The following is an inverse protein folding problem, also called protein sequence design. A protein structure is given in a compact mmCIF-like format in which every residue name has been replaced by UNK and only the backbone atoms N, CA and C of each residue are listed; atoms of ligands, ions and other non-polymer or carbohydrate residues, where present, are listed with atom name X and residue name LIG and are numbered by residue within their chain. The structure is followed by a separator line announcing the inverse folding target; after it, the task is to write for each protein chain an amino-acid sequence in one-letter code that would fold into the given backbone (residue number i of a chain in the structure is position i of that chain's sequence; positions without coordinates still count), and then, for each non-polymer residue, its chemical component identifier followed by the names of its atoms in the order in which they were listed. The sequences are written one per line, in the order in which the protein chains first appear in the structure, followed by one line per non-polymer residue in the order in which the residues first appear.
data_IF_439187344612
#
_entry.id   IF_439187344612
#
_cell.length_a   1.000
_cell.length_b   1.000
_cell.length_c   1.000
_cell.angle_alpha   90.00
_cell.angle_beta   90.00
_cell.angle_gamma   90.00
#
_symmetry.space_group_name_H-M   'P 1'
#
loop_
_entity.id
_entity.type
_entity.pdbx_description
1 polymer ?
#
# COMPACT_ATOMS: atom_id res chain seq x y z
N UNK A 1 -49.91 33.91 53.00
CA UNK A 1 -48.26 33.08 52.79
C UNK A 1 -48.17 32.07 51.53
N UNK A 2 -47.90 32.06 50.14
CA UNK A 2 -48.04 31.68 49.26
C UNK A 2 -46.42 31.07 48.97
N UNK A 3 -45.93 29.94 49.35
CA UNK A 3 -45.00 29.26 49.15
C UNK A 3 -44.41 29.25 47.44
N UNK A 4 -43.38 30.04 47.34
CA UNK A 4 -42.48 30.01 46.23
C UNK A 4 -41.83 28.32 46.06
N UNK A 5 -41.87 27.17 45.58
CA UNK A 5 -41.41 26.53 45.33
C UNK A 5 -40.18 26.48 44.13
N UNK A 6 -38.70 26.80 44.42
CA UNK A 6 -38.08 26.87 43.54
C UNK A 6 -37.50 25.54 42.49
N UNK A 7 -38.30 25.46 41.44
CA UNK A 7 -37.69 24.07 40.67
C UNK A 7 -36.09 24.09 40.41
N UNK A 8 -35.58 23.10 40.89
CA UNK A 8 -34.09 23.32 40.00
C UNK A 8 -34.16 22.10 39.11
N UNK A 9 -33.74 23.07 37.94
CA UNK A 9 -33.64 22.33 36.22
C UNK A 9 -32.02 22.06 36.43
N UNK A 10 -31.72 20.80 36.98
CA UNK A 10 -30.09 19.70 36.68
C UNK A 10 -30.59 19.45 35.34
N UNK A 11 -29.61 19.58 34.42
CA UNK A 11 -29.01 19.99 33.38
C UNK A 11 -28.19 18.64 33.64
N UNK A 12 -28.85 17.34 32.84
CA UNK A 12 -27.74 16.34 32.66
C UNK A 12 -26.55 16.90 31.45
N UNK A 13 -25.41 16.68 31.87
CA UNK A 13 -24.16 16.75 30.39
C UNK A 13 -24.30 15.80 30.25
N UNK A 14 -25.15 15.27 28.87
CA UNK A 14 -24.64 13.70 28.21
C UNK A 14 -23.33 13.98 27.41
N UNK A 15 -22.07 13.68 27.68
CA UNK A 15 -20.68 13.03 27.18
C UNK A 15 -21.24 12.64 26.29
N UNK A 16 -21.09 13.06 24.89
CA UNK A 16 -21.15 12.30 23.91
C UNK A 16 -20.03 11.76 23.68
N UNK A 17 -19.86 10.26 23.67
CA UNK A 17 -18.60 9.58 23.25
C UNK A 17 -18.76 9.46 21.47
N UNK A 18 -17.58 10.69 21.05
CA UNK A 18 -17.44 10.41 19.32
C UNK A 18 -16.99 9.14 19.25
N UNK A 19 -17.33 8.49 18.87
CA UNK A 19 -16.85 6.84 17.97
C UNK A 19 -16.86 7.52 16.78
N UNK A 20 -15.16 6.98 16.90
CA UNK A 20 -14.10 7.19 15.40
C UNK A 20 -14.90 6.12 14.54
N UNK A 21 -14.99 6.66 13.60
CA UNK A 21 -15.17 5.87 12.29
C UNK A 21 -14.50 5.64 11.58
N UNK A 22 -14.14 4.28 10.54
CA UNK A 22 -13.48 3.82 10.06
C UNK A 22 -13.32 4.75 8.64
N UNK A 23 -11.73 4.91 8.00
CA UNK A 23 -12.24 5.46 6.86
C UNK A 23 -10.43 4.72 6.35
N UNK A 24 -10.43 4.88 4.76
CA UNK A 24 -9.73 4.55 3.61
C UNK A 24 -9.29 5.52 3.14
N UNK A 25 -8.16 5.04 2.70
CA UNK A 25 -6.99 6.09 1.52
C UNK A 25 -7.01 4.44 0.60
N UNK A 26 -7.21 4.77 -0.57
CA UNK A 26 -6.52 3.83 -1.34
C UNK A 26 -5.53 4.52 -2.78
N UNK A 27 -4.43 3.70 -2.67
CA UNK A 27 -3.25 4.26 -4.02
C UNK A 27 -3.28 3.64 -4.88
N UNK A 28 -3.20 3.17 -6.05
CA UNK A 28 -3.16 2.73 -7.49
C UNK A 28 -1.82 3.23 -8.26
N UNK A 29 -1.23 2.67 -8.67
CA UNK A 29 -0.12 2.57 -9.22
C UNK A 29 0.11 3.76 -10.22
N UNK A 30 1.01 4.80 -10.00
CA UNK A 30 1.16 6.30 -10.94
C UNK A 30 2.17 5.93 -11.46
N UNK A 31 3.30 5.14 -11.51
CA UNK A 31 4.55 5.35 -12.56
C UNK A 31 5.82 6.12 -11.80
N UNK A 32 5.21 6.47 -10.01
CA UNK A 32 6.26 7.47 -9.57
C UNK A 32 5.84 7.19 -8.10
N UNK A 33 6.27 7.75 -7.04
CA UNK A 33 6.38 7.80 -5.32
C UNK A 33 5.16 8.16 -5.47
N UNK A 34 4.24 8.29 -4.28
CA UNK A 34 3.34 9.01 -3.65
C UNK A 34 3.31 9.18 -2.17
N UNK A 35 2.84 10.27 -1.46
CA UNK A 35 3.11 10.69 0.08
C UNK A 35 1.63 10.41 0.39
N UNK A 36 1.29 9.96 1.99
CA UNK A 36 0.17 9.70 2.52
C UNK A 36 0.55 11.03 4.03
N UNK A 37 0.21 11.51 4.12
CA UNK A 37 0.33 12.27 5.59
C UNK A 37 -0.95 11.80 6.50
N UNK A 38 -0.30 11.19 7.68
CA UNK A 38 -1.50 10.30 8.94
C UNK A 38 -1.99 12.08 9.49
N UNK A 39 -3.48 11.63 9.36
CA UNK A 39 -4.18 12.38 10.24
C UNK A 39 -4.01 12.89 11.37
N UNK A 40 -5.05 14.28 11.80
CA UNK A 40 -4.82 14.53 13.29
C UNK A 40 -5.35 13.59 13.93
N UNK A 41 -5.01 12.75 15.51
CA UNK A 41 -5.35 11.86 16.58
C UNK A 41 -5.33 10.36 16.19
N UNK A 42 -4.72 10.25 14.55
CA UNK A 42 -4.51 8.34 14.51
C UNK A 42 -2.93 8.21 14.50
N UNK A 43 -3.22 7.41 15.39
CA UNK A 43 -1.62 6.91 16.16
C UNK A 43 -1.49 5.47 15.53
N UNK A 44 -2.23 4.69 14.55
CA UNK A 44 -2.51 3.26 13.91
C UNK A 44 -2.97 2.99 12.51
N UNK A 45 -2.65 2.71 11.83
CA UNK A 45 -3.37 2.10 10.63
C UNK A 45 -2.76 1.30 10.10
N UNK A 46 -4.23 0.35 9.36
CA UNK A 46 -3.98 -0.61 8.77
C UNK A 46 -3.45 -0.71 7.19
N UNK A 47 -2.96 -1.63 7.01
CA UNK A 47 -2.44 -1.58 5.93
C UNK A 47 -2.28 -2.87 5.17
N UNK A 48 -3.34 -2.47 3.49
CA UNK A 48 -3.11 -3.97 3.20
C UNK A 48 -2.55 -3.60 1.71
N UNK A 49 -1.23 -3.83 1.04
CA UNK A 49 -0.60 -4.07 0.30
C UNK A 49 -0.55 -5.20 -0.99
N UNK A 50 -0.58 -4.55 -1.98
CA UNK A 50 -0.63 -5.79 -3.49
C UNK A 50 0.96 -5.11 -4.25
N UNK A 51 1.65 -6.26 -4.08
CA UNK A 51 2.72 -6.55 -5.46
C UNK A 51 1.96 -6.63 -6.71
N UNK A 52 2.38 -6.02 -8.07
CA UNK A 52 2.27 -5.91 -9.16
C UNK A 52 2.59 -7.89 -9.78
N UNK A 53 2.09 -8.28 -11.05
CA UNK A 53 2.47 -9.45 -11.99
C UNK A 53 3.43 -9.10 -12.47
N UNK A 54 4.21 -10.12 -12.66
CA UNK A 54 5.04 -10.27 -13.80
C UNK A 54 4.19 -10.43 -15.17
N UNK A 55 4.98 -10.29 -16.32
CA UNK A 55 4.77 -10.22 -17.44
C UNK A 55 4.66 -11.40 -18.14
N UNK A 56 3.30 -11.48 -19.03
CA UNK A 56 3.44 -13.04 -19.62
C UNK A 56 4.00 -12.70 -20.94
N UNK A 57 4.72 -13.92 -21.78
CA UNK A 57 5.36 -14.20 -22.73
C UNK A 57 4.75 -14.43 -24.18
N UNK A 58 5.30 -15.17 -24.63
CA UNK A 58 4.90 -14.57 -26.01
C UNK A 58 5.62 -16.11 -26.93
N UNK A 59 4.84 -17.20 -27.19
CA UNK A 59 5.09 -18.05 -27.58
C UNK A 59 5.59 -17.73 -29.62
N UNK A 60 6.45 -18.73 -30.09
CA UNK A 60 6.93 -18.52 -31.55
C UNK A 60 5.67 -18.70 -32.61
N UNK A 61 4.07 -18.57 -32.36
CA UNK A 61 3.18 -18.94 -32.68
C UNK A 61 2.39 -19.00 -31.15
N UNK A 62 0.69 -17.85 -32.33
CA UNK A 62 0.10 -18.41 -31.12
C UNK A 62 -0.17 -16.76 -30.72
N UNK A 63 -1.41 -16.81 -29.30
CA UNK A 63 -1.66 -15.78 -28.63
C UNK A 63 -0.42 -16.04 -27.64
N UNK A 64 -0.44 -14.31 -26.93
CA UNK A 64 0.29 -14.54 -25.41
C UNK A 64 -0.03 -15.51 -24.44
N UNK A 65 0.92 -15.92 -23.47
CA UNK A 65 0.48 -16.61 -22.47
C UNK A 65 0.44 -15.59 -21.21
N UNK A 66 -0.48 -16.06 -20.28
CA UNK A 66 -0.84 -15.21 -19.18
C UNK A 66 -0.09 -16.05 -17.89
N UNK A 67 1.30 -16.11 -18.31
CA UNK A 67 2.32 -17.01 -17.60
C UNK A 67 3.54 -16.31 -16.66
N UNK A 68 3.18 -14.94 -16.39
CA UNK A 68 3.63 -13.79 -15.35
C UNK A 68 3.37 -14.48 -13.93
N UNK A 69 3.96 -14.51 -12.94
CA UNK A 69 3.38 -14.60 -11.15
C UNK A 69 3.01 -13.77 -11.09
N UNK A 70 1.65 -14.21 -10.31
CA UNK A 70 1.01 -13.07 -9.92
C UNK A 70 1.82 -12.23 -8.50
N UNK A 71 1.36 -11.12 -8.02
CA UNK A 71 1.92 -10.52 -7.21
C UNK A 71 1.23 -10.98 -5.79
N UNK A 72 1.73 -10.87 -4.68
CA UNK A 72 1.67 -11.36 -3.41
C UNK A 72 1.20 -10.01 -2.78
N UNK A 73 0.60 -10.42 -1.94
CA UNK A 73 -0.53 -9.78 -0.46
C UNK A 73 0.89 -9.19 0.63
N UNK A 74 0.67 -7.86 1.10
CA UNK A 74 0.89 -8.15 2.50
C UNK A 74 0.32 -7.01 3.05
N UNK A 75 -0.30 -7.71 4.55
CA UNK A 75 -0.87 -6.64 5.31
C UNK A 75 -1.06 -7.12 6.95
N UNK A 76 -0.77 -5.57 8.15
CA UNK A 76 -0.71 -5.51 9.71
C UNK A 76 -1.36 -4.24 9.41
N UNK A 77 -0.99 -3.92 11.44
CA UNK A 77 -1.20 -2.67 11.98
C UNK A 77 0.27 -1.98 11.99
N UNK A 78 0.17 -0.90 11.67
CA UNK A 78 1.68 0.11 11.25
C UNK A 78 0.85 1.06 12.14
N UNK A 79 2.34 1.18 13.66
CA UNK A 79 2.12 2.34 14.31
C UNK A 79 2.52 3.59 13.98
N UNK A 80 1.69 4.48 13.99
CA UNK A 80 2.60 5.76 13.48
C UNK A 80 1.76 6.98 13.99
N UNK A 81 2.40 8.57 14.02
CA UNK A 81 2.41 9.63 14.34
C UNK A 81 1.45 10.91 13.83
N UNK A 82 0.48 11.63 14.44
CA UNK A 82 -0.45 12.18 13.33
C UNK A 82 0.72 12.83 12.61
N UNK A 83 0.48 13.92 11.43
CA UNK A 83 1.29 14.63 10.86
C UNK A 83 2.29 14.12 10.28
N UNK A 84 2.87 12.69 10.44
CA UNK A 84 3.68 11.79 9.95
C UNK A 84 3.36 11.57 8.78
N UNK A 85 4.84 11.43 8.11
CA UNK A 85 4.26 11.55 6.41
C UNK A 85 5.17 9.64 6.01
N UNK A 86 3.90 8.94 5.44
CA UNK A 86 4.59 7.80 4.39
C UNK A 86 4.77 7.46 3.36
N UNK A 87 6.06 7.61 2.90
CA UNK A 87 6.50 6.95 1.35
C UNK A 87 5.54 5.99 1.09
N UNK A 88 5.10 6.43 -0.13
CA UNK A 88 4.24 5.00 -0.83
C UNK A 88 4.67 4.16 -1.90
N UNK A 89 5.21 3.38 -2.07
CA UNK A 89 5.47 3.07 -3.64
C UNK A 89 4.67 1.50 -4.05
N UNK A 90 3.84 2.08 -5.13
CA UNK A 90 3.11 1.05 -5.70
C UNK A 90 3.17 0.36 -7.21
N UNK A 91 3.57 -1.03 -6.90
CA UNK A 91 4.63 -1.38 -7.84
C UNK A 91 3.54 -1.59 -9.30
N UNK A 92 4.59 -1.48 -10.41
CA UNK A 92 3.72 -1.89 -11.70
C UNK A 92 4.04 -2.87 -12.32
N UNK A 93 3.22 -3.52 -13.20
CA UNK A 93 2.64 -5.12 -13.85
C UNK A 93 4.22 -4.89 -14.65
N UNK A 94 5.03 -5.25 -15.26
CA UNK A 94 5.77 -5.50 -16.30
C UNK A 94 5.15 -4.97 -17.67
N UNK A 95 5.75 -4.19 -18.31
CA UNK A 95 5.57 -3.57 -19.16
C UNK A 95 5.25 -4.81 -20.68
N UNK A 96 4.12 -4.60 -21.15
CA UNK A 96 3.87 -5.63 -22.57
C UNK A 96 4.61 -5.10 -23.45
N UNK A 97 5.28 -4.99 -24.16
CA UNK A 97 5.95 -4.60 -25.04
C UNK A 97 5.91 -5.18 -26.72
N UNK A 98 5.82 -6.72 -26.20
CA UNK A 98 5.41 -7.53 -27.48
C UNK A 98 7.10 -8.50 -27.47
N UNK A 99 6.75 -9.58 -28.55
CA UNK A 99 8.18 -10.75 -28.64
C UNK A 99 9.52 -9.49 -28.95
N UNK A 100 9.96 -8.97 -27.86
CA UNK A 100 11.02 -7.69 -28.55
C UNK A 100 12.36 -7.90 -26.95
N UNK A 101 13.26 -7.95 -27.36
CA UNK A 101 14.11 -7.35 -26.05
C UNK A 101 14.79 -6.15 -25.91
N UNK A 102 14.69 -5.57 -24.85
CA UNK A 102 13.86 -5.99 -23.88
C UNK A 102 13.19 -5.91 -22.95
N UNK A 103 12.38 -7.22 -22.72
CA UNK A 103 10.94 -6.87 -21.89
C UNK A 103 11.32 -6.31 -20.89
N UNK A 104 10.63 -5.28 -20.57
CA UNK A 104 11.49 -4.46 -19.40
C UNK A 104 10.02 -4.88 -18.28
N UNK A 105 10.88 -4.70 -16.91
CA UNK A 105 10.50 -5.10 -15.44
C UNK A 105 9.50 -4.11 -15.26
N UNK A 106 8.71 -4.53 -14.42
CA UNK A 106 7.80 -3.69 -13.79
C UNK A 106 8.47 -2.46 -12.59
N UNK A 107 7.95 -1.28 -12.12
CA UNK A 107 8.20 -0.32 -11.42
C UNK A 107 8.22 -0.83 -10.13
N UNK A 108 9.28 -0.21 -9.46
CA UNK A 108 9.72 -0.53 -8.26
C UNK A 108 10.38 -2.01 -7.89
N UNK A 109 11.35 -2.67 -9.10
CA UNK A 109 12.52 -3.63 -8.75
C UNK A 109 11.98 -4.89 -9.58
N UNK A 110 11.12 -4.69 -10.49
CA UNK A 110 11.13 -5.78 -11.12
C UNK A 110 11.81 -6.21 -12.08
N UNK A 111 12.63 -7.18 -12.45
CA UNK A 111 13.71 -7.15 -12.99
C UNK A 111 13.55 -7.39 -14.86
N UNK A 112 14.33 -7.00 -15.86
CA UNK A 112 14.06 -7.11 -17.33
C UNK A 112 14.08 -8.60 -17.69
N UNK A 113 13.58 -9.23 -18.54
CA UNK A 113 13.78 -10.46 -19.21
C UNK A 113 13.96 -9.58 -20.74
N UNK A 114 13.55 -10.25 -21.69
CA UNK A 114 13.95 -10.44 -23.20
C UNK A 114 13.15 -11.94 -23.47
N UNK A 115 13.07 -11.37 -25.24
CA UNK A 115 12.88 -12.05 -26.04
C UNK A 115 12.58 -13.75 -25.64
N UNK A 116 10.59 -13.99 -25.85
CA UNK A 116 10.24 -15.11 -25.47
C UNK A 116 10.07 -15.27 -24.02
N UNK A 117 10.79 -14.70 -22.89
CA UNK A 117 10.44 -14.41 -21.77
C UNK A 117 9.80 -13.19 -21.77
N UNK A 118 9.62 -12.60 -20.63
CA UNK A 118 9.08 -11.21 -20.02
C UNK A 118 9.88 -10.80 -18.83
N UNK A 119 9.61 -9.45 -18.28
CA UNK A 119 9.89 -8.67 -17.28
C UNK A 119 9.04 -9.37 -16.22
N UNK A 120 9.84 -9.31 -14.82
CA UNK A 120 8.97 -9.11 -13.08
C UNK A 120 8.42 -8.52 -12.87
N UNK A 121 7.45 -8.31 -12.31
CA UNK A 121 6.36 -7.19 -11.03
C UNK A 121 6.79 -6.70 -10.53
N UNK A 122 6.96 -5.48 -10.25
CA UNK A 122 7.04 -4.36 -9.36
C UNK A 122 6.50 -4.89 -7.65
N UNK A 123 7.74 -4.41 -6.58
CA UNK A 123 7.14 -4.45 -5.03
C UNK A 123 6.15 -3.44 -5.03
N UNK A 124 5.34 -3.52 -4.37
CA UNK A 124 4.33 -2.83 -3.41
C UNK A 124 5.27 -2.35 -2.02
N UNK A 125 5.55 -1.16 -1.61
CA UNK A 125 6.16 -0.82 -0.36
C UNK A 125 5.56 0.28 0.53
N UNK A 126 5.73 0.45 1.80
CA UNK A 126 5.84 1.99 2.37
C UNK A 126 6.67 2.24 2.79
N UNK A 127 7.39 3.07 3.14
CA UNK A 127 8.85 3.60 3.78
C UNK A 127 8.33 4.50 4.89
N UNK A 128 8.83 4.49 5.57
CA UNK A 128 8.97 5.30 7.16
C UNK A 128 10.58 6.27 7.56
N UNK A 129 10.50 7.18 7.85
CA UNK A 129 11.61 8.56 7.95
C UNK A 129 12.81 8.15 7.00
N UNK A 130 12.24 7.96 5.76
CA UNK A 130 13.10 7.82 4.52
C UNK A 130 12.40 6.99 3.31
N UNK A 131 13.53 7.58 2.25
CA UNK A 131 12.81 6.83 0.98
C UNK A 131 13.73 6.12 0.46
N UNK A 132 14.60 5.81 1.39
CA UNK A 132 15.73 4.82 0.49
C UNK A 132 14.62 2.79 1.06
N UNK A 133 15.77 1.91 0.30
CA UNK A 133 15.04 0.85 1.20
C UNK A 133 15.20 -0.11 2.26
N UNK A 134 16.03 0.96 3.28
CA UNK A 134 16.21 0.34 4.55
C UNK A 134 15.18 1.13 4.97
N UNK A 135 14.42 2.07 4.70
CA UNK A 135 13.28 2.77 5.38
C UNK A 135 12.12 1.38 5.48
N UNK A 136 11.91 0.61 4.21
CA UNK A 136 10.45 -0.29 4.49
C UNK A 136 10.06 -0.44 5.82
N UNK A 137 9.00 -0.74 6.21
CA UNK A 137 8.46 -1.16 7.00
C UNK A 137 7.22 -1.96 7.00
N UNK A 138 6.78 -2.07 5.26
CA UNK A 138 5.58 -3.39 4.89
C UNK A 138 6.37 -3.02 3.44
N UNK A 139 6.20 -4.63 2.91
CA UNK A 139 6.87 -4.45 1.31
C UNK A 139 5.29 -6.21 0.75
N UNK A 140 4.61 -5.65 -0.34
CA UNK A 140 4.16 -7.13 -0.73
C UNK A 140 4.74 -7.05 -2.20
N UNK A 141 5.89 -8.56 -2.24
CA UNK A 141 6.34 -8.98 -3.23
C UNK A 141 5.80 -8.75 -4.51
N UNK A 142 6.82 -8.72 -5.96
CA UNK A 142 6.14 -9.07 -7.32
C UNK A 142 6.45 -10.26 -8.34
N UNK A 143 5.66 -10.34 -8.78
CA UNK A 143 5.84 -11.94 -9.54
C UNK A 143 6.93 -11.85 -10.53
N UNK A 144 7.36 -12.90 -10.41
CA UNK A 144 8.42 -13.22 -11.68
C UNK A 144 8.17 -12.97 -13.15
N UNK A 145 8.62 -13.17 -13.95
CA UNK A 145 8.39 -12.91 -15.91
C UNK A 145 8.44 -14.34 -16.17
N UNK A 146 7.11 -14.79 -16.95
CA UNK A 146 6.73 -16.04 -17.59
C UNK A 146 7.73 -16.04 -18.77
N UNK A 147 7.94 -17.28 -19.22
CA UNK A 147 8.75 -17.70 -20.13
C UNK A 147 8.36 -19.49 -21.21
N UNK A 148 7.88 -18.57 -22.22
CA UNK A 148 6.91 -19.64 -23.19
C UNK A 148 7.73 -20.21 -24.08
N UNK A 149 9.54 -19.96 -24.51
CA UNK A 149 10.47 -20.52 -25.91
C UNK A 149 9.57 -21.10 -27.00
N UNK A 150 10.41 -22.15 -27.57
CA UNK A 150 9.22 -22.77 -28.97
C UNK A 150 9.66 -23.96 -28.20
N UNK A 151 9.07 -25.56 -27.56
CA UNK A 151 7.65 -24.88 -26.61
C UNK A 151 8.00 -24.59 -25.16
N UNK A 152 6.59 -24.47 -24.57
CA UNK A 152 6.50 -23.67 -23.08
C UNK A 152 7.38 -24.14 -22.43
N UNK A 153 8.06 -23.15 -21.93
CA UNK A 153 9.50 -23.54 -20.98
C UNK A 153 8.92 -23.21 -19.73
N UNK A 154 8.08 -22.38 -19.16
CA UNK A 154 7.12 -22.20 -17.49
C UNK A 154 7.03 -20.58 -17.59
N UNK A 155 5.92 -20.79 -16.21
CA UNK A 155 6.04 -19.75 -15.66
C UNK A 155 6.66 -19.34 -14.60
N UNK A 156 6.60 -17.73 -14.81
CA UNK A 156 7.02 -17.10 -13.39
C UNK A 156 6.41 -17.40 -11.92
N UNK A 157 7.70 -17.42 -11.33
CA UNK A 157 7.02 -17.60 -9.56
C UNK A 157 6.17 -16.58 -9.12
N UNK A 158 5.23 -16.58 -8.01
CA UNK A 158 4.64 -15.65 -7.45
C UNK A 158 5.50 -14.70 -6.25
N UNK A 159 4.93 -13.65 -6.54
CA UNK A 159 5.35 -12.43 -5.43
C UNK A 159 4.38 -13.04 -4.16
N UNK A 160 5.20 -12.60 -3.06
CA UNK A 160 4.53 -12.70 -1.38
C UNK A 160 5.31 -13.46 -0.54
N UNK A 161 4.54 -14.20 0.55
CA UNK A 161 5.30 -15.06 1.37
C UNK A 161 6.60 -14.35 2.22
N UNK A 162 7.32 -15.19 2.85
CA UNK A 162 8.44 -14.68 3.78
C UNK A 162 9.35 -14.99 2.81
N UNK A 163 9.35 -16.19 1.78
CA UNK A 163 9.81 -16.31 0.32
C UNK A 163 9.12 -16.29 -1.04
N UNK A 164 9.34 -15.74 -1.85
CA UNK A 164 8.51 -15.42 -2.71
C UNK A 164 8.55 -16.76 -3.32
N UNK A 165 7.62 -17.33 -4.35
CA UNK A 165 7.74 -18.77 -5.22
C UNK A 165 8.84 -18.66 -6.55
N UNK A 166 9.69 -19.66 -6.14
CA UNK A 166 10.31 -20.13 -7.74
C UNK A 166 9.52 -19.93 -8.79
N UNK A 167 10.35 -19.57 -9.90
CA UNK A 167 9.62 -19.74 -11.32
C UNK A 167 9.21 -21.59 -11.84
N UNK A 168 8.80 -22.02 -12.38
CA UNK A 168 8.68 -23.27 -13.22
C UNK A 168 9.65 -23.33 -14.40
N UNK A 169 9.78 -24.76 -14.77
CA UNK A 169 10.59 -25.20 -15.74
C UNK A 169 9.44 -26.24 -16.16
N UNK A 170 8.73 -26.30 -17.78
CA UNK A 170 7.90 -27.62 -18.13
C UNK A 170 8.29 -28.10 -19.08
N UNK A 171 9.51 -27.77 -19.65
CA UNK A 171 10.27 -28.90 -20.67
C UNK A 171 11.74 -29.76 -20.55
N UNK A 172 11.96 -29.98 -18.88
CA UNK A 172 13.42 -29.91 -18.31
C UNK A 172 14.10 -29.20 -19.03
N UNK A 173 15.28 -29.23 -18.04
CA UNK A 173 17.15 -29.00 -18.61
C UNK A 173 17.35 -27.67 -18.08
N UNK A 174 16.03 -26.98 -17.68
CA UNK A 174 16.85 -25.74 -17.26
C UNK A 174 16.12 -25.54 -15.66
N UNK A 175 16.91 -24.71 -15.16
CA UNK A 175 16.76 -24.23 -13.39
C UNK A 175 16.29 -23.09 -13.32
N UNK A 176 14.40 -22.86 -12.82
CA UNK A 176 14.37 -21.57 -12.74
C UNK A 176 14.59 -20.55 -12.01
N UNK A 177 14.20 -19.34 -11.97
CA UNK A 177 14.61 -18.68 -11.15
C UNK A 177 14.39 -18.76 -9.66
N UNK A 178 15.01 -18.75 -8.72
CA UNK A 178 14.45 -18.92 -7.15
C UNK A 178 14.21 -17.71 -6.88
N UNK A 179 12.53 -17.81 -5.72
CA UNK A 179 12.42 -17.03 -5.13
C UNK A 179 13.27 -15.91 -4.31
N UNK A 180 12.81 -14.52 -4.09
CA UNK A 180 13.86 -14.25 -2.85
C UNK A 180 12.78 -14.00 -1.47
N UNK A 181 13.95 -14.38 -0.35
CA UNK A 181 13.85 -14.73 0.68
C UNK A 181 13.96 -13.21 1.89
N UNK A 182 14.23 -13.35 3.24
CA UNK A 182 13.87 -12.36 3.92
C UNK A 182 15.64 -11.50 4.16
N UNK A 183 16.53 -12.57 3.69
CA UNK A 183 18.18 -12.55 4.02
C UNK A 183 18.50 -12.53 2.61
N UNK A 184 18.25 -12.86 1.13
CA UNK A 184 19.05 -13.03 0.00
C UNK A 184 17.79 -12.74 -0.76
N UNK A 185 18.11 -12.36 -2.06
CA UNK A 185 17.82 -12.67 -3.32
C UNK A 185 17.44 -14.24 -3.75
N UNK A 186 16.56 -14.13 -4.64
CA UNK A 186 16.28 -15.53 -5.32
C UNK A 186 17.58 -15.99 -6.34
N UNK A 187 17.95 -17.05 -5.94
CA UNK A 187 18.69 -17.65 -7.01
C UNK A 187 19.57 -17.49 -8.20
N UNK A 188 19.85 -17.23 -9.20
CA UNK A 188 19.84 -17.11 -10.57
C UNK A 188 19.81 -18.87 -11.27
N UNK A 189 18.80 -18.64 -11.94
CA UNK A 189 18.27 -19.68 -12.55
C UNK A 189 19.47 -20.43 -13.48
N UNK A 190 19.29 -20.87 -14.97
CA UNK A 190 20.26 -21.31 -15.98
C UNK A 190 20.18 -19.80 -16.89
N UNK A 191 21.83 -20.19 -17.29
CA UNK A 191 21.77 -19.23 -18.26
C UNK A 191 22.07 -20.07 -19.60
N UNK A 192 22.13 -19.12 -20.83
CA UNK A 192 22.24 -19.43 -22.20
C UNK A 192 23.17 -20.23 -23.16
N UNK A 193 24.05 -20.20 -21.96
CA UNK A 193 25.86 -20.87 -21.87
C UNK A 193 26.78 -19.56 -22.56
N UNK A 194 26.30 -18.67 -23.06
CA UNK A 194 26.77 -17.49 -23.08
C UNK A 194 26.87 -16.24 -22.16
N UNK A 195 25.78 -16.19 -21.47
CA UNK A 195 25.17 -15.37 -21.04
C UNK A 195 24.49 -15.63 -19.56
N UNK A 196 25.15 -15.72 -18.19
CA UNK A 196 24.95 -15.80 -16.99
C UNK A 196 23.21 -15.02 -16.84
N UNK A 197 22.55 -15.92 -15.82
CA UNK A 197 21.58 -15.15 -15.41
C UNK A 197 22.02 -14.55 -13.98
N UNK A 198 21.13 -13.73 -13.45
CA UNK A 198 20.91 -12.88 -12.32
C UNK A 198 20.33 -13.46 -11.29
N UNK A 199 21.10 -13.43 -10.34
CA UNK A 199 20.07 -13.43 -8.67
C UNK A 199 19.08 -11.93 -8.36
N UNK A 200 18.47 -12.60 -7.77
CA UNK A 200 18.15 -10.79 -6.98
C UNK A 200 18.90 -10.49 -6.40
N UNK A 201 18.36 -9.45 -5.97
CA UNK A 201 19.10 -8.48 -4.62
C UNK A 201 18.02 -7.89 -3.78
N UNK A 202 18.25 -6.77 -3.00
CA UNK A 202 17.43 -6.32 -1.61
C UNK A 202 16.67 -5.33 -2.89
N UNK A 203 15.26 -5.61 -2.82
CA UNK A 203 14.62 -4.45 -3.76
C UNK A 203 14.41 -4.54 -5.29
N UNK A 204 15.44 -5.64 -5.98
CA UNK A 204 15.55 -5.48 -6.89
C UNK A 204 15.48 -7.25 -7.25
N UNK A 205 14.75 -7.66 -8.65
CA UNK A 205 14.69 -8.61 -9.22
C UNK A 205 15.66 -9.15 -10.49
N UNK A 206 15.95 -10.16 -10.68
CA UNK A 206 17.07 -10.57 -10.85
C UNK A 206 16.51 -9.69 -12.29
N UNK A 207 17.83 -9.58 -13.55
CA UNK A 207 17.33 -8.83 -14.53
C UNK A 207 18.42 -9.36 -15.25
N UNK A 208 18.46 -10.03 -16.81
CA UNK A 208 18.78 -10.44 -17.56
C UNK A 208 18.39 -10.27 -18.99
N UNK A 209 18.57 -9.23 -19.62
CA UNK A 209 17.67 -8.81 -20.79
C UNK A 209 18.09 -8.76 -22.10
N UNK A 210 18.01 -10.34 -22.16
CA UNK A 210 18.35 -10.97 -23.17
C UNK A 210 17.53 -12.30 -23.89
N UNK A 211 17.64 -13.12 -24.82
CA UNK A 211 16.61 -13.89 -25.80
C UNK A 211 16.39 -15.32 -24.33
N UNK A 212 15.09 -15.08 -24.44
CA UNK A 212 14.72 -16.52 -23.68
C UNK A 212 14.54 -16.58 -22.04
N UNK A 213 14.92 -14.77 -21.48
CA UNK A 213 14.95 -14.89 -19.96
C UNK A 213 13.66 -13.80 -19.12
N UNK A 214 13.29 -14.94 -18.19
CA UNK A 214 12.38 -14.11 -17.48
C UNK A 214 12.85 -13.82 -16.18
N UNK A 215 12.85 -12.19 -16.26
CA UNK A 215 12.95 -11.39 -15.40
C UNK A 215 12.91 -11.89 -13.67
N UNK A 216 13.32 -11.59 -12.41
CA UNK A 216 12.44 -11.61 -11.19
C UNK A 216 11.47 -10.41 -10.74
N UNK A 217 11.24 -11.30 -9.89
CA UNK A 217 10.03 -10.27 -9.28
C UNK A 217 10.75 -9.22 -8.56
N UNK A 218 10.01 -7.91 -8.27
CA UNK A 218 10.49 -6.91 -7.06
C UNK A 218 10.00 -7.40 -6.03
N UNK A 219 11.33 -7.09 -4.46
CA UNK A 219 10.44 -7.30 -3.47
C UNK A 219 11.23 -6.79 -2.12
N UNK A 220 11.26 -7.54 -1.17
CA UNK A 220 12.29 -7.52 0.48
C UNK A 220 13.57 -7.57 -0.60
N UNK A 221 13.58 -8.91 -0.96
CA UNK A 221 14.35 -9.82 -1.96
C UNK A 221 13.65 -10.00 -2.54
N UNK A 222 14.20 -9.37 -4.32
CA UNK A 222 13.33 -10.09 -5.70
C UNK A 222 13.70 -11.24 -5.81
N UNK A 223 13.49 -12.07 -7.05
CA UNK A 223 13.58 -13.06 -7.05
C UNK A 223 14.92 -13.50 -8.26
N UNK A 224 15.31 -14.77 -8.55
CA UNK A 224 16.00 -14.84 -9.64
C UNK A 224 16.00 -14.96 -11.28
N UNK A 225 16.65 -14.46 -12.27
CA UNK A 225 16.26 -14.47 -13.63
C UNK A 225 16.44 -15.92 -14.21
N UNK A 226 16.19 -16.38 -15.02
CA UNK A 226 16.39 -17.52 -15.70
C UNK A 226 16.17 -17.48 -17.28
N UNK A 227 17.07 -18.37 -18.16
CA UNK A 227 16.97 -18.46 -19.00
C UNK A 227 15.73 -19.96 -19.43
N UNK A 228 15.09 -20.13 -20.22
CA UNK A 228 14.47 -20.91 -20.73
C UNK A 228 13.82 -21.85 -19.73
N UNK A 229 13.18 -20.93 -18.85
CA UNK A 229 12.31 -21.22 -17.39
C UNK A 229 11.96 -19.73 -16.72
N UNK A 230 10.86 -19.98 -16.38
CA UNK A 230 10.17 -18.52 -15.27
C UNK A 230 11.21 -17.99 -14.55
N UNK A 231 11.17 -16.82 -14.31
CA UNK A 231 12.17 -15.68 -13.34
C UNK A 231 11.12 -15.74 -11.72
N UNK A 232 12.15 -15.89 -10.54
CA UNK A 232 11.92 -16.07 -9.37
C UNK A 232 10.58 -14.86 -8.73
N UNK A 233 9.67 -15.32 -7.88
CA UNK A 233 9.22 -13.98 -7.29
C UNK A 233 9.71 -13.10 -6.64
N UNK A 234 9.64 -12.21 -5.98
CA UNK A 234 9.89 -11.28 -4.69
C UNK A 234 9.46 -11.68 -3.05
N UNK A 235 10.20 -11.73 -2.50
CA UNK A 235 9.47 -11.64 -0.71
C UNK A 235 8.68 -10.29 -0.30
N UNK A 236 7.44 -10.83 0.21
CA UNK A 236 6.98 -9.64 1.56
C UNK A 236 7.57 -9.25 2.13
N UNK A 237 7.64 -8.52 3.07
CA UNK A 237 8.49 -8.07 4.34
C UNK A 237 7.28 -7.36 5.20
N UNK A 238 7.27 -7.67 6.02
CA UNK A 238 6.52 -7.66 7.27
C UNK A 238 6.53 -7.03 8.71
N UNK A 239 7.93 -7.40 8.96
CA UNK A 239 8.22 -6.79 10.54
C UNK A 239 8.13 -5.42 11.20
N UNK A 240 7.92 -4.33 10.15
CA UNK A 240 7.21 -3.28 10.65
C UNK A 240 5.50 -2.97 10.87
N UNK A 241 5.09 -4.76 10.88
CA UNK A 241 3.49 -4.75 11.24
C UNK A 241 3.29 -5.16 12.41
N UNK A 242 2.36 -5.11 13.14
CA UNK A 242 2.18 -5.70 14.36
C UNK A 242 0.55 -6.50 13.66
N UNK A 243 1.02 -7.82 14.05
CA UNK A 243 -0.03 -8.35 13.61
C UNK A 243 0.13 -9.41 11.77
N UNK A 244 0.95 -9.04 11.22
CA UNK A 244 1.24 -8.80 9.84
C UNK A 244 0.85 -9.96 9.37
N UNK A 245 0.10 -10.50 8.25
CA UNK A 245 0.92 -11.40 7.54
C UNK A 245 0.74 -11.37 5.58
N UNK A 246 1.48 -12.51 5.42
CA UNK A 246 1.61 -12.39 4.09
C UNK A 246 0.75 -13.72 3.25
N UNK A 247 0.86 -13.69 1.86
CA UNK A 247 0.20 -14.60 1.04
C UNK A 247 0.46 -13.83 -0.34
N UNK A 248 1.57 -15.11 -0.93
CA UNK A 248 1.93 -15.59 -2.32
C UNK A 248 0.70 -15.09 -3.49
N UNK A 249 1.13 -14.62 -4.52
CA UNK A 249 0.22 -14.75 -5.61
C UNK A 249 -1.29 -14.37 -5.17
N UNK A 250 -1.43 -13.22 -4.65
CA UNK A 250 -2.85 -12.48 -4.55
C UNK A 250 -3.08 -11.39 -5.75
N UNK A 251 -2.58 -10.95 -6.44
CA UNK A 251 -2.58 -9.32 -7.30
C UNK A 251 -2.33 -9.66 -8.46
N UNK A 252 -3.33 -10.04 -9.49
CA UNK A 252 -3.41 -9.85 -10.93
C UNK A 252 -3.09 -7.80 -11.05
N UNK A 253 -2.20 -7.56 -11.86
CA UNK A 253 -1.96 -6.46 -12.68
C UNK A 253 -1.09 -5.41 -12.10
N UNK A 254 -1.31 -4.17 -12.14
CA UNK A 254 -0.58 -3.40 -11.32
C UNK A 254 -0.67 -3.49 -9.25
N UNK A 255 -0.15 -3.27 -8.66
CA UNK A 255 -0.35 -3.15 -6.97
C UNK A 255 -0.78 -2.18 -7.05
N UNK A 256 -1.46 -1.86 -5.22
CA UNK A 256 -2.14 -1.10 -4.66
C UNK A 256 -1.72 -1.26 -3.46
N UNK A 257 -2.16 -0.52 -2.17
CA UNK A 257 -2.17 -0.01 -1.24
C UNK A 257 -3.41 0.62 -0.65
N UNK A 258 -3.76 -0.03 0.52
CA UNK A 258 -4.90 0.21 1.12
C UNK A 258 -4.61 0.46 2.76
N UNK A 259 -4.55 1.83 2.71
CA UNK A 259 -4.61 2.16 4.48
C UNK A 259 -6.01 3.06 4.93
N UNK A 260 -6.20 1.62 6.37
CA UNK A 260 -7.72 1.56 7.26
C UNK A 260 -7.49 2.57 8.41
N UNK A 261 -8.01 3.35 8.65
CA UNK A 261 -8.02 4.29 10.03
C UNK A 261 -8.85 4.85 10.47
N UNK A 262 -8.71 5.21 11.72
CA UNK A 262 -9.92 5.53 13.07
C UNK A 262 -9.94 7.03 12.56
N UNK A 263 -10.64 7.56 11.75
CA UNK A 263 -11.02 8.77 11.35
C UNK A 263 -11.69 9.45 12.83
N UNK A 264 -10.84 10.66 13.66
CA UNK A 264 -11.51 11.25 14.58
C UNK A 264 -12.28 12.59 13.77
N UNK A 265 -13.16 12.26 13.20
CA UNK A 265 -14.01 13.35 13.09
C UNK A 265 -14.28 14.43 13.90
N UNK A 266 -13.36 15.66 13.64
CA UNK A 266 -13.14 17.13 14.67
C UNK A 266 -13.87 16.94 15.51
N UNK A 267 -13.39 16.86 17.15
CA UNK A 267 -14.06 17.00 18.15
C UNK A 267 -14.48 18.50 18.31
N UNK A 268 -16.40 18.38 18.62
CA UNK A 268 -16.82 19.58 17.99
C UNK A 268 -16.26 20.84 18.84
N UNK A 269 -15.90 21.89 18.63
CA UNK A 269 -15.17 22.59 19.57
C UNK A 269 -15.92 22.88 20.25
N UNK A 270 -15.45 22.73 21.23
CA UNK A 270 -16.10 22.64 23.06
C UNK A 270 -16.66 24.22 22.68
N UNK A 271 -17.69 24.62 22.33
CA UNK A 271 -18.32 26.30 22.77
C UNK A 271 -17.86 26.67 23.99
N UNK A 272 -17.18 27.78 24.45
CA UNK A 272 -16.95 28.03 25.46
C UNK A 272 -17.76 28.64 26.26
N UNK A 273 -17.94 27.50 27.22
CA UNK A 273 -19.70 27.33 28.28
C UNK A 273 -19.20 28.36 28.79
N UNK A 274 -20.22 29.80 28.54
CA UNK A 274 -20.18 30.79 29.13
C UNK A 274 -20.37 30.19 30.62
N UNK A 275 -19.47 30.68 31.41
CA UNK A 275 -19.39 30.20 32.81
C UNK A 275 -20.39 31.12 33.50
N UNK A 276 -21.43 30.40 34.66
CA UNK A 276 -22.25 30.98 35.32
C UNK A 276 -22.57 32.69 35.51
N UNK A 277 -21.53 33.31 35.79
CA UNK A 277 -21.18 34.71 35.99
C UNK A 277 -21.43 35.85 34.67
N UNK A 278 -21.08 34.87 33.27
CA UNK A 278 -21.47 35.66 32.11
C UNK A 278 -22.72 35.27 31.87
N UNK A 279 -23.66 34.05 31.88
CA UNK A 279 -25.01 34.08 31.81
C UNK A 279 -25.97 34.96 32.47
N UNK A 280 -25.62 35.54 33.83
CA UNK A 280 -26.11 36.81 34.72
C UNK A 280 -25.62 38.36 34.10
N UNK A 281 -24.47 38.35 33.37
CA UNK A 281 -24.36 39.73 32.85
C UNK A 281 -25.19 40.01 31.70
N UNK A 282 -25.77 38.88 30.86
CA UNK A 282 -26.33 38.88 29.62
C UNK A 282 -27.92 39.02 30.07
N UNK A 283 -28.16 38.48 31.01
CA UNK A 283 -29.81 38.91 31.69
C UNK A 283 -29.69 40.14 32.20
N UNK A 284 -28.77 40.44 32.87
CA UNK A 284 -28.92 42.24 33.67
C UNK A 284 -28.77 43.12 32.59
N UNK A 285 -28.37 42.75 30.91
CA UNK A 285 -27.75 43.98 30.52
C UNK A 285 -29.43 43.97 29.26
N UNK A 286 -30.15 42.91 29.26
CA UNK A 286 -31.83 42.76 29.01
C UNK A 286 -32.35 42.91 30.17
N UNK A 287 -32.75 43.51 30.78
CA UNK A 287 -33.38 43.94 31.80
C UNK A 287 -33.31 45.12 31.71
N UNK A 288 -32.22 45.93 32.13
CA UNK A 288 -31.76 47.63 31.29
C UNK A 288 -32.44 47.79 30.34
N UNK A 289 -32.71 46.89 29.14
CA UNK A 289 -32.97 48.02 27.86
C UNK A 289 -34.34 47.39 28.00
N UNK A 290 -35.36 46.91 28.72
CA UNK A 290 -36.81 46.80 28.60
C UNK A 290 -37.14 47.75 29.92
N UNK A 291 -36.66 48.08 30.85
CA UNK A 291 -36.89 49.32 31.66
C UNK A 291 -36.86 50.37 31.03
N UNK A 292 -35.85 51.25 30.12
CA UNK A 292 -36.03 51.90 29.20
C UNK A 292 -36.70 52.58 28.53
N UNK A 293 -37.51 51.39 28.21
CA UNK A 293 -38.81 51.28 26.79
C UNK A 293 -39.87 52.20 27.47
N UNK A 294 -40.36 51.57 28.91
CA UNK A 294 -41.35 51.54 29.56
C UNK A 294 -41.88 53.21 30.33
N UNK A 295 -40.53 53.50 30.90
CA UNK A 295 -40.50 54.87 31.18
C UNK A 295 -40.82 56.01 30.13
N UNK A 296 -39.75 55.97 28.84
CA UNK A 296 -40.35 57.02 27.92
C UNK A 296 -41.81 56.83 27.42
N UNK A 297 -42.26 56.07 27.33
CA UNK A 297 -43.76 55.88 26.90
C UNK A 297 -44.97 56.37 28.01
N UNK A 298 -44.74 56.41 29.22
CA UNK A 298 -45.63 57.46 30.50
C UNK A 298 -45.47 58.65 30.53
N UNK A 299 -44.39 59.24 30.12
CA UNK A 299 -44.20 61.25 29.91
C UNK A 299 -44.74 61.97 28.60
N UNK A 300 -45.20 61.18 27.76
CA UNK A 300 -45.95 61.61 26.10
C UNK A 300 -47.34 61.36 26.66
N UNK A 301 -48.06 60.97 27.57
CA UNK A 301 -49.70 61.03 27.84
C UNK A 301 -49.83 61.55 28.87
N UNK A 302 -49.34 62.88 29.24
CA UNK A 302 -49.89 64.08 30.20
C UNK A 302 -50.53 65.20 28.96
#
# INVERSE_FOLDING_TARGET
MIGKKALLAAALLGAVASGASAATATFSYTGAAQTWTVPAGVTQVTLDLRGAQGGGSYPCSGARQEDGGLGGQAQGTLAVTPGQVLNLYVGGQAVDVGNITPAPGGFNGGGDGGQYGAGGGGATDVRLGGTALANRVAVAGGGGGGNTGCPDHGAGGNGGGLSGDPGTNLSGGYTPGGGGTQSAGGVAGSGDGSTAASAGQLGLGGSTPTYHFGGGGGGYYGGGSAYGAGGGGGSSYIAGLSGGSTTPGVQSGNGSIVITYADAVAAPVAVPTMGAGMLMLLAAALAAVGAGHSARQRRRRG
#
